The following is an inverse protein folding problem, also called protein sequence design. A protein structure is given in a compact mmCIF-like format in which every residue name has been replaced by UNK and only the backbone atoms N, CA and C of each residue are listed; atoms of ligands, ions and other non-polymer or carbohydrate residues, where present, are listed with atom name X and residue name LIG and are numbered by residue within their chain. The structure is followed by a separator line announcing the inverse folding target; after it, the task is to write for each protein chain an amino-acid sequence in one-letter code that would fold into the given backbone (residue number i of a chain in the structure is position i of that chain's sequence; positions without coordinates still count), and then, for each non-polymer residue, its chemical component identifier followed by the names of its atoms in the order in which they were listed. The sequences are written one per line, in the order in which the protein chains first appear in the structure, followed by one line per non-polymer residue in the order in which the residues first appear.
data_IF_131728152282
#
_entry.id   IF_131728152282
#
_cell.length_a   1.000
_cell.length_b   1.000
_cell.length_c   1.000
_cell.angle_alpha   90.00
_cell.angle_beta   90.00
_cell.angle_gamma   90.00
#
_symmetry.space_group_name_H-M   'P 1'
#
loop_
_entity.id
_entity.type
_entity.pdbx_description
1 polymer ?
#
# COMPACT_ATOMS: atom_id res chain seq x y z
N UNK A 1 99.99 -57.56 18.79
CA UNK A 1 100.84 -57.28 17.64
C UNK A 1 100.66 -56.06 17.08
N UNK A 2 100.98 -55.23 16.70
CA UNK A 2 100.74 -54.11 16.16
C UNK A 2 100.58 -53.37 14.71
N UNK A 3 99.83 -52.34 14.41
CA UNK A 3 100.40 -50.91 14.84
C UNK A 3 99.18 -49.92 14.13
N UNK A 4 99.67 -48.47 14.33
CA UNK A 4 98.78 -47.56 14.09
C UNK A 4 99.61 -47.00 12.67
N UNK A 5 98.92 -45.85 12.28
CA UNK A 5 99.67 -45.22 11.71
C UNK A 5 98.67 -44.62 10.28
N UNK A 6 98.27 -43.33 10.30
CA UNK A 6 98.08 -42.09 8.98
C UNK A 6 98.35 -42.82 7.66
N UNK A 7 97.33 -41.90 7.20
CA UNK A 7 97.51 -40.55 6.06
C UNK A 7 96.13 -39.59 6.10
N UNK A 8 96.21 -38.47 6.14
CA UNK A 8 95.20 -37.77 4.99
C UNK A 8 95.86 -37.51 3.98
N UNK A 9 95.28 -37.28 2.94
CA UNK A 9 94.90 -35.37 2.20
C UNK A 9 93.54 -34.97 1.98
N UNK A 10 93.61 -33.96 1.92
CA UNK A 10 93.02 -32.37 1.26
C UNK A 10 91.69 -32.65 0.98
N UNK A 11 90.84 -31.70 1.46
CA UNK A 11 89.81 -30.60 1.28
C UNK A 11 89.89 -30.30 -0.54
N UNK A 12 89.32 -30.60 -1.21
CA UNK A 12 88.88 -29.86 -2.22
C UNK A 12 86.73 -29.51 -1.96
N UNK A 13 87.38 -28.03 -1.82
CA UNK A 13 86.24 -27.39 -1.95
C UNK A 13 85.16 -27.19 -2.66
N UNK A 14 84.11 -27.89 -2.82
CA UNK A 14 82.55 -27.78 -3.40
C UNK A 14 81.42 -26.89 -2.63
N UNK A 15 81.29 -25.55 -4.16
CA UNK A 15 80.27 -24.30 -3.65
C UNK A 15 79.13 -25.39 -3.04
N UNK A 16 78.51 -25.09 -2.11
CA UNK A 16 76.87 -25.27 -1.88
C UNK A 16 75.77 -24.65 -2.78
N UNK A 17 75.16 -24.98 -3.23
CA UNK A 17 74.07 -24.25 -3.77
C UNK A 17 72.99 -24.30 -3.00
N UNK A 18 72.75 -23.02 -2.33
CA UNK A 18 71.57 -22.98 -1.62
C UNK A 18 70.66 -22.41 -1.88
N UNK A 19 69.76 -23.98 -1.94
CA UNK A 19 68.18 -23.88 -2.44
C UNK A 19 67.59 -23.23 -1.76
N UNK A 20 66.84 -22.09 -2.48
CA UNK A 20 65.88 -21.28 -2.28
C UNK A 20 64.86 -22.16 -1.62
N UNK A 21 63.83 -21.90 -0.37
CA UNK A 21 62.73 -22.36 -0.07
C UNK A 21 61.57 -22.33 -1.46
N UNK A 22 61.13 -23.39 -1.72
CA UNK A 22 60.16 -23.45 -2.69
C UNK A 22 58.37 -22.52 -2.82
N UNK A 23 58.34 -21.10 -2.67
CA UNK A 23 57.48 -20.47 -2.80
C UNK A 23 56.09 -21.60 -3.18
N UNK A 24 56.30 -22.42 -3.89
CA UNK A 24 54.92 -22.99 -4.27
C UNK A 24 54.60 -23.74 -3.37
N UNK A 25 54.84 -24.30 -1.79
CA UNK A 25 54.34 -25.11 -0.16
C UNK A 25 53.54 -23.93 0.22
N UNK A 26 53.98 -22.59 0.10
CA UNK A 26 53.50 -21.73 1.32
C UNK A 26 51.92 -21.31 0.09
N UNK A 27 51.76 -21.15 -1.24
CA UNK A 27 50.45 -21.29 -1.75
C UNK A 27 49.70 -22.12 -2.01
N UNK A 28 50.44 -23.40 -1.92
CA UNK A 28 49.48 -24.71 -1.87
C UNK A 28 48.80 -24.74 -0.33
N UNK A 29 49.68 -23.76 0.42
CA UNK A 29 48.96 -24.17 1.66
C UNK A 29 47.58 -23.06 2.25
N UNK A 30 47.88 -22.19 1.85
CA UNK A 30 47.49 -20.97 1.67
C UNK A 30 45.81 -20.90 0.98
N UNK A 31 45.95 -21.75 -0.41
CA UNK A 31 44.93 -22.19 -1.16
C UNK A 31 44.30 -23.08 -0.11
N UNK A 32 45.02 -24.41 0.54
CA UNK A 32 44.29 -25.45 1.32
C UNK A 32 42.85 -24.95 2.00
N UNK A 33 43.89 -23.57 2.26
CA UNK A 33 42.86 -23.13 3.80
C UNK A 33 41.87 -22.54 3.49
N UNK A 34 41.62 -21.67 2.74
CA UNK A 34 40.82 -20.97 1.78
C UNK A 34 39.50 -21.75 1.26
N UNK A 35 40.12 -22.77 0.72
CA UNK A 35 38.99 -24.23 0.22
C UNK A 35 38.32 -24.28 1.62
N UNK A 36 39.40 -25.17 2.90
CA UNK A 36 38.92 -25.40 3.59
C UNK A 36 37.70 -24.77 4.41
N UNK A 37 38.25 -23.17 4.82
CA UNK A 37 37.37 -22.05 5.35
C UNK A 37 35.60 -22.04 4.06
N UNK A 38 35.86 -21.83 2.80
CA UNK A 38 34.82 -22.20 1.75
C UNK A 38 34.03 -23.00 1.97
N UNK A 39 34.56 -24.27 2.46
CA UNK A 39 33.62 -25.64 2.35
C UNK A 39 32.82 -25.74 3.71
N UNK A 40 33.88 -25.02 4.83
CA UNK A 40 33.42 -24.59 6.34
C UNK A 40 32.02 -23.61 6.05
N UNK A 41 32.25 -22.06 5.85
CA UNK A 41 31.15 -21.38 5.35
C UNK A 41 30.17 -22.24 4.60
N UNK A 42 30.13 -22.60 3.60
CA UNK A 42 28.85 -23.56 3.20
C UNK A 42 28.15 -24.25 3.86
N UNK A 43 29.36 -24.99 4.82
CA UNK A 43 28.49 -25.89 5.64
C UNK A 43 28.14 -25.55 6.66
N UNK A 44 28.19 -24.78 7.08
CA UNK A 44 27.42 -23.34 7.96
C UNK A 44 25.94 -22.67 7.76
N UNK A 45 26.29 -21.97 6.08
CA UNK A 45 25.19 -21.89 5.51
C UNK A 45 24.06 -22.96 5.47
N UNK A 46 24.34 -24.19 4.78
CA UNK A 46 23.80 -25.00 5.02
C UNK A 46 23.04 -25.37 6.15
N UNK A 47 23.62 -25.40 7.29
CA UNK A 47 23.07 -25.72 8.83
C UNK A 47 22.08 -24.53 8.85
N UNK A 48 22.32 -23.13 9.09
CA UNK A 48 21.28 -22.15 9.23
C UNK A 48 20.41 -22.06 8.33
N UNK A 49 20.64 -22.51 6.50
CA UNK A 49 19.38 -22.90 5.88
C UNK A 49 18.89 -24.33 6.13
N UNK A 50 18.92 -25.25 6.50
CA UNK A 50 17.89 -26.18 7.42
C UNK A 50 17.77 -25.34 8.41
N UNK A 51 18.41 -25.35 9.45
CA UNK A 51 17.30 -24.64 10.54
C UNK A 51 16.35 -24.09 10.60
N UNK A 52 16.91 -22.63 9.70
CA UNK A 52 15.35 -21.89 9.27
C UNK A 52 14.74 -22.29 8.53
N UNK A 53 14.66 -23.63 7.53
CA UNK A 53 13.69 -23.96 7.10
C UNK A 53 12.56 -24.71 7.47
N UNK A 54 13.45 -25.74 8.91
CA UNK A 54 12.59 -26.40 9.96
C UNK A 54 11.55 -25.11 10.91
N UNK A 55 12.15 -24.10 11.00
CA UNK A 55 11.87 -23.25 11.81
C UNK A 55 10.68 -22.56 11.43
N UNK A 56 10.55 -22.17 9.88
CA UNK A 56 9.80 -21.34 8.74
C UNK A 56 8.33 -22.01 8.20
N UNK A 57 9.02 -23.18 8.28
CA UNK A 57 7.46 -24.13 7.75
C UNK A 57 7.06 -25.23 8.82
N UNK A 58 8.08 -25.75 9.90
CA UNK A 58 7.61 -26.90 10.97
C UNK A 58 6.60 -25.86 12.11
N UNK A 59 7.03 -24.62 12.49
CA UNK A 59 6.49 -23.80 13.39
C UNK A 59 5.52 -22.69 13.43
N UNK A 60 4.66 -22.46 14.38
CA UNK A 60 3.56 -21.70 13.90
C UNK A 60 4.18 -20.45 14.31
N UNK A 61 5.14 -19.26 14.52
CA UNK A 61 5.90 -18.45 14.53
C UNK A 61 6.28 -18.00 12.94
N UNK A 62 7.02 -19.12 12.15
CA UNK A 62 7.29 -19.71 10.99
C UNK A 62 5.94 -19.33 10.15
N UNK A 63 5.46 -19.91 10.32
CA UNK A 63 3.98 -19.55 9.58
C UNK A 63 2.92 -18.48 9.51
N UNK A 64 3.47 -17.61 10.59
CA UNK A 64 2.41 -16.49 10.72
C UNK A 64 3.61 -15.73 9.74
N UNK A 65 4.61 -15.75 10.02
CA UNK A 65 5.74 -14.72 8.93
C UNK A 65 5.33 -14.88 7.50
N UNK A 66 5.60 -16.75 7.21
CA UNK A 66 4.68 -17.17 5.95
C UNK A 66 3.44 -16.35 5.24
N UNK A 67 2.58 -16.16 5.86
CA UNK A 67 1.34 -15.58 5.55
C UNK A 67 1.32 -14.58 5.60
N UNK A 68 1.84 -13.78 7.16
CA UNK A 68 2.14 -12.22 6.66
C UNK A 68 3.10 -11.81 4.89
N UNK A 69 3.93 -12.44 5.12
CA UNK A 69 4.74 -12.31 3.78
C UNK A 69 3.96 -12.62 2.22
N UNK A 70 2.88 -13.44 2.35
CA UNK A 70 2.00 -14.11 1.35
C UNK A 70 0.53 -13.00 1.05
N UNK A 71 0.76 -12.57 1.68
CA UNK A 71 -0.73 -11.90 2.50
C UNK A 71 -0.13 -10.31 1.55
N UNK A 72 1.29 -10.08 2.33
CA UNK A 72 1.72 -8.82 1.27
C UNK A 72 2.09 -8.86 -0.02
N UNK A 73 2.18 -10.16 -0.48
CA UNK A 73 2.65 -10.57 -1.93
C UNK A 73 1.46 -10.59 -2.43
N UNK A 74 0.49 -10.72 -2.32
CA UNK A 74 -1.29 -11.16 -2.62
C UNK A 74 -1.64 -9.29 -2.86
N UNK A 75 -1.25 -8.79 -2.26
CA UNK A 75 -1.38 -6.50 -2.82
C UNK A 75 -0.29 -6.43 -4.05
N UNK A 76 0.35 -7.36 -4.13
CA UNK A 76 1.35 -6.64 -5.41
C UNK A 76 0.98 -6.82 -6.30
N UNK A 77 1.89 -6.49 -7.41
CA UNK A 77 2.01 -7.19 -9.28
C UNK A 77 1.92 -8.80 -8.95
N UNK A 78 2.94 -9.16 -8.12
CA UNK A 78 3.77 -10.23 -8.09
C UNK A 78 2.72 -11.21 -7.32
N UNK A 79 1.58 -11.40 -7.37
CA UNK A 79 0.55 -11.84 -6.59
C UNK A 79 0.43 -13.59 -6.16
N UNK A 80 0.98 -14.06 -7.93
CA UNK A 80 1.22 -15.44 -7.52
C UNK A 80 2.85 -15.99 -7.34
N UNK A 81 3.36 -15.17 -6.98
CA UNK A 81 4.32 -15.76 -5.94
C UNK A 81 4.18 -16.05 -4.78
N UNK A 82 3.11 -15.79 -3.85
CA UNK A 82 2.41 -16.23 -2.70
C UNK A 82 2.02 -17.74 -2.49
N UNK A 83 1.70 -17.99 -4.45
CA UNK A 83 2.06 -19.49 -3.91
C UNK A 83 3.29 -20.69 -3.90
N UNK A 84 4.18 -19.77 -4.21
CA UNK A 84 5.54 -20.17 -3.78
C UNK A 84 5.94 -20.27 -2.36
N UNK A 85 4.92 -19.44 -1.33
CA UNK A 85 5.48 -19.45 0.21
C UNK A 85 4.40 -20.78 1.10
N UNK A 86 3.29 -20.58 0.09
CA UNK A 86 1.70 -20.98 0.87
C UNK A 86 1.00 -22.46 -0.02
N UNK A 87 1.23 -22.43 -0.90
CA UNK A 87 0.67 -23.29 -2.49
C UNK A 87 -0.52 -22.61 -2.70
N UNK A 88 -0.97 -22.68 -4.19
CA UNK A 88 -2.11 -22.03 -4.87
C UNK A 88 -3.18 -22.52 -4.30
N UNK A 89 -3.41 -23.60 -3.58
CA UNK A 89 -5.14 -23.59 -2.92
C UNK A 89 -5.19 -22.95 -1.78
N UNK A 90 -4.26 -22.49 -1.17
CA UNK A 90 -4.08 -21.66 0.07
C UNK A 90 -4.30 -19.99 -0.18
N UNK A 91 -3.57 -19.70 -1.23
CA UNK A 91 -3.60 -18.42 -1.78
C UNK A 91 -5.17 -18.23 -2.67
N UNK A 92 -5.71 -19.04 -3.21
CA UNK A 92 -7.08 -18.92 -3.44
C UNK A 92 -7.68 -19.00 -1.95
N UNK A 93 -7.45 -19.79 -1.11
CA UNK A 93 -8.47 -19.07 -0.12
C UNK A 93 -8.25 -18.31 0.68
N UNK A 94 -7.24 -17.71 0.52
CA UNK A 94 -6.41 -16.76 1.49
C UNK A 94 -7.49 -15.39 0.72
N UNK A 95 -7.76 -15.29 -0.56
CA UNK A 95 -8.22 -14.15 -1.44
C UNK A 95 -9.39 -14.56 -0.98
N UNK A 96 -10.34 -15.57 -0.93
CA UNK A 96 -11.65 -15.48 -0.49
C UNK A 96 -11.98 -14.87 0.79
N UNK A 97 -11.29 -16.32 1.28
CA UNK A 97 -11.09 -15.50 3.03
C UNK A 97 -11.23 -13.45 3.17
N UNK A 98 -10.51 -13.04 2.20
CA UNK A 98 -10.31 -11.69 2.60
C UNK A 98 -11.75 -10.71 1.97
N UNK A 99 -12.45 -11.14 0.91
CA UNK A 99 -13.45 -10.90 0.25
C UNK A 99 -15.00 -11.06 1.14
N UNK A 100 -14.56 -12.59 1.69
CA UNK A 100 -15.60 -12.69 2.62
C UNK A 100 -15.80 -11.72 3.77
N UNK A 101 -14.62 -11.69 4.49
CA UNK A 101 -14.37 -10.92 5.74
C UNK A 101 -14.75 -9.40 5.69
N UNK A 102 -14.39 -8.47 4.19
CA UNK A 102 -14.86 -7.46 4.28
C UNK A 102 -16.24 -7.36 4.03
N UNK A 103 -17.24 -8.27 3.07
CA UNK A 103 -18.60 -8.66 3.16
C UNK A 103 -18.76 -8.61 4.76
N UNK A 104 -18.14 -9.38 5.45
CA UNK A 104 -19.04 -9.20 6.92
C UNK A 104 -18.92 -7.68 7.89
N UNK A 105 -18.05 -6.96 7.59
CA UNK A 105 -17.70 -5.46 8.32
C UNK A 105 -18.85 -4.94 7.53
N UNK A 106 -19.21 -4.86 6.66
CA UNK A 106 -20.59 -4.26 5.91
C UNK A 106 -22.00 -4.68 6.86
N UNK A 107 -21.93 -5.91 7.64
CA UNK A 107 -23.44 -6.32 8.24
C UNK A 107 -23.25 -5.00 9.55
N UNK A 108 -22.77 -4.49 9.78
CA UNK A 108 -22.54 -3.81 11.24
C UNK A 108 -23.19 -2.53 10.81
N UNK A 109 -25.06 -1.96 10.97
CA UNK A 109 -25.43 -1.06 10.62
C UNK A 109 -24.59 0.57 11.56
N UNK A 110 -24.48 1.35 10.29
CA UNK A 110 -24.00 2.97 10.46
C UNK A 110 -25.32 3.44 11.84
N UNK A 111 -25.01 4.16 12.78
CA UNK A 111 -25.75 4.46 13.76
C UNK A 111 -26.33 5.77 13.22
N UNK A 112 -25.20 6.30 12.60
CA UNK A 112 -25.30 7.64 11.75
C UNK A 112 -24.81 9.07 12.64
N UNK A 113 -23.57 9.12 13.60
CA UNK A 113 -23.38 9.50 14.31
C UNK A 113 -22.68 10.90 13.96
N UNK A 114 -22.45 11.14 13.20
CA UNK A 114 -21.58 12.34 12.49
C UNK A 114 -22.67 13.49 12.20
N UNK A 115 -22.23 14.13 13.11
CA UNK A 115 -22.76 15.43 13.64
C UNK A 115 -22.08 16.48 12.74
N UNK A 116 -22.35 16.86 11.27
CA UNK A 116 -22.02 17.77 10.22
C UNK A 116 -22.32 19.58 10.65
N UNK A 117 -21.72 20.41 11.24
CA UNK A 117 -22.25 21.80 11.24
C UNK A 117 -22.83 21.61 13.02
N UNK A 118 -22.63 20.78 14.12
CA UNK A 118 -23.64 21.19 15.14
C UNK A 118 -22.73 21.93 16.41
N UNK A 119 -23.44 23.20 16.70
CA UNK A 119 -22.53 24.08 17.85
C UNK A 119 -22.18 23.00 18.91
N UNK A 120 -20.64 22.80 18.99
CA UNK A 120 -20.22 21.51 20.62
C UNK A 120 -20.89 23.03 21.90
N UNK A 121 -21.57 22.10 21.99
CA UNK A 121 -22.24 22.26 23.55
C UNK A 121 -21.30 23.05 24.73
N UNK A 122 -19.64 22.98 24.43
CA UNK A 122 -18.70 23.45 25.09
C UNK A 122 -18.61 24.94 24.78
N UNK A 123 -18.62 26.29 25.57
CA UNK A 123 -18.57 27.65 26.07
C UNK A 123 -17.96 28.34 24.72
N UNK A 124 -18.16 29.37 24.40
CA UNK A 124 -17.93 30.46 23.15
C UNK A 124 -16.25 30.28 23.53
N UNK A 125 -15.19 29.62 23.12
CA UNK A 125 -13.80 29.88 22.88
C UNK A 125 -14.25 30.23 21.43
N UNK A 126 -12.82 31.49 21.36
CA UNK A 126 -12.88 32.07 20.17
C UNK A 126 -12.86 31.36 19.29
N UNK A 127 -13.47 30.98 18.57
CA UNK A 127 -13.56 29.43 17.30
C UNK A 127 -11.97 30.19 16.24
N UNK A 128 -10.96 29.52 16.71
CA UNK A 128 -9.81 30.22 15.93
C UNK A 128 -10.14 29.29 14.34
N UNK A 129 -10.52 29.80 13.24
CA UNK A 129 -10.54 29.10 11.79
C UNK A 129 -10.29 28.37 11.77
N UNK A 130 -10.18 27.03 11.59
CA UNK A 130 -9.66 26.05 11.11
C UNK A 130 -9.19 26.14 9.52
N UNK A 131 -7.70 25.99 9.53
CA UNK A 131 -7.45 26.09 7.94
C UNK A 131 -8.35 24.87 7.58
N UNK A 132 -8.83 25.08 5.39
CA UNK A 132 -9.15 23.80 4.86
C UNK A 132 -8.72 23.05 5.20
N UNK A 133 -7.10 22.75 5.35
CA UNK A 133 -6.32 21.31 5.06
C UNK A 133 -5.51 21.53 5.86
N UNK A 134 -5.21 20.48 6.42
CA UNK A 134 -3.84 20.51 7.42
C UNK A 134 -3.07 18.93 7.39
N UNK A 135 -2.08 19.16 7.39
CA UNK A 135 -1.14 17.73 6.80
C UNK A 135 -0.21 17.69 7.65
N UNK A 136 -0.53 16.59 8.25
CA UNK A 136 0.73 15.85 9.30
C UNK A 136 1.70 14.93 9.28
N UNK A 137 2.80 14.31 9.90
CA UNK A 137 3.16 12.94 9.48
C UNK A 137 2.87 11.99 10.30
N UNK A 138 2.60 11.04 9.68
CA UNK A 138 2.27 9.78 10.43
C UNK A 138 3.53 8.37 10.18
N UNK A 139 4.04 8.03 11.55
CA UNK A 139 5.05 6.87 10.74
C UNK A 139 4.56 5.80 12.26
N UNK A 140 5.10 4.64 11.89
CA UNK A 140 4.96 3.49 12.50
C UNK A 140 6.29 2.46 12.47
N UNK A 141 6.44 1.79 12.92
CA UNK A 141 7.58 0.74 13.20
C UNK A 141 8.23 0.12 12.04
N UNK A 142 7.25 0.14 10.60
CA UNK A 142 7.20 -0.11 9.52
C UNK A 142 7.39 0.82 8.51
N UNK A 143 6.58 1.82 8.73
CA UNK A 143 6.17 2.89 7.63
C UNK A 143 6.20 4.12 8.27
N UNK A 144 6.56 5.05 7.04
CA UNK A 144 6.00 6.42 6.72
C UNK A 144 4.85 7.10 6.09
N UNK A 145 4.25 7.98 6.28
CA UNK A 145 3.05 8.77 6.01
C UNK A 145 2.39 9.80 6.31
N UNK A 146 1.79 10.52 5.83
CA UNK A 146 0.85 11.91 6.40
C UNK A 146 -0.08 10.84 6.34
N UNK A 147 -0.93 12.00 7.04
CA UNK A 147 -2.42 12.33 7.47
C UNK A 147 -3.06 13.56 6.74
N UNK A 148 -3.53 13.47 5.70
CA UNK A 148 -4.50 14.80 5.22
C UNK A 148 -5.62 15.11 5.81
N UNK A 149 -5.76 15.92 6.62
CA UNK A 149 -7.06 16.58 7.15
C UNK A 149 -7.49 17.44 6.66
N UNK A 150 -9.10 17.41 6.16
CA UNK A 150 -10.06 18.53 5.65
C UNK A 150 -11.11 18.60 6.38
N UNK A 151 -11.11 19.84 6.91
CA UNK A 151 -11.87 20.10 8.20
C UNK A 151 -13.21 20.64 7.52
N UNK A 152 -13.65 20.71 5.55
CA UNK A 152 -15.00 20.79 5.76
C UNK A 152 -15.89 19.57 4.60
N UNK A 153 -15.85 18.45 4.97
CA UNK A 153 -16.34 17.44 4.38
C UNK A 153 -16.63 17.89 2.89
N UNK A 154 -17.48 18.93 2.78
CA UNK A 154 -18.62 19.35 1.35
C UNK A 154 -17.28 19.80 0.31
N UNK A 155 -16.39 19.85 0.58
CA UNK A 155 -14.90 20.92 -0.21
C UNK A 155 -14.51 19.65 -0.78
N UNK A 156 -15.07 18.38 -0.72
CA UNK A 156 -14.38 17.03 -1.48
C UNK A 156 -14.97 17.00 -2.72
N UNK A 157 -14.67 16.66 -3.82
CA UNK A 157 -15.03 15.93 -4.90
C UNK A 157 -14.39 14.88 -5.73
N UNK A 158 -14.93 14.07 -6.02
CA UNK A 158 -14.19 12.74 -7.03
C UNK A 158 -14.27 13.79 -8.18
N UNK A 159 -12.93 13.69 -8.64
CA UNK A 159 -12.45 14.23 -9.81
C UNK A 159 -11.97 13.22 -10.89
N UNK A 160 -12.36 13.22 -12.24
CA UNK A 160 -12.20 12.14 -13.35
C UNK A 160 -11.40 12.76 -14.25
N UNK A 161 -10.85 11.98 -15.16
CA UNK A 161 -9.71 12.47 -16.57
C UNK A 161 -10.94 13.47 -17.46
N UNK A 162 -10.09 14.24 -18.24
CA UNK A 162 -10.84 15.12 -19.08
C UNK A 162 -10.53 15.10 -20.46
N UNK A 163 -10.44 13.78 -20.67
CA UNK A 163 -10.29 13.01 -21.90
C UNK A 163 -10.47 11.35 -21.72
N UNK A 164 -11.49 11.11 -22.85
CA UNK A 164 -11.73 9.71 -23.49
C UNK A 164 -10.21 8.98 -23.94
N UNK A 165 -9.80 7.33 -23.20
CA UNK A 165 -9.06 6.48 -23.17
C UNK A 165 -8.02 6.35 -22.55
N UNK A 166 -7.79 7.44 -21.46
CA UNK A 166 -6.69 7.15 -20.37
C UNK A 166 -6.60 7.82 -19.28
N UNK A 167 -6.31 7.29 -18.22
CA UNK A 167 -6.45 7.82 -17.06
C UNK A 167 -5.86 9.31 -17.08
N UNK A 168 -5.56 9.73 -15.65
CA UNK A 168 -5.16 11.04 -15.63
C UNK A 168 -4.09 10.59 -14.06
N UNK A 169 -3.14 12.14 -14.11
CA UNK A 169 -2.25 12.04 -13.08
C UNK A 169 -3.42 12.82 -11.99
N UNK A 170 -2.74 12.14 -10.64
CA UNK A 170 -3.79 12.93 -9.60
C UNK A 170 -3.24 14.57 -9.65
N UNK A 171 -1.81 15.02 -9.65
CA UNK A 171 -1.58 16.31 -9.87
C UNK A 171 -2.04 17.17 -10.85
N UNK A 172 -1.91 16.44 -11.94
CA UNK A 172 -2.75 17.44 -13.20
C UNK A 172 -3.83 17.42 -13.21
N UNK A 173 -4.71 16.58 -11.97
CA UNK A 173 -6.44 16.94 -12.04
C UNK A 173 -6.03 17.94 -10.84
N UNK A 174 -5.66 18.27 -10.12
CA UNK A 174 -5.23 19.36 -9.14
C UNK A 174 -4.82 20.55 -9.79
N UNK A 175 -3.96 20.30 -10.63
CA UNK A 175 -3.60 22.16 -11.32
C UNK A 175 -4.86 22.41 -11.97
N UNK A 176 -5.43 21.64 -13.15
CA UNK A 176 -6.60 21.70 -14.33
C UNK A 176 -7.97 22.23 -13.56
N UNK A 177 -8.34 21.55 -12.57
CA UNK A 177 -9.50 21.76 -11.42
C UNK A 177 -9.22 23.43 -10.58
N UNK A 178 -7.67 23.63 -10.26
CA UNK A 178 -7.78 24.32 -9.49
C UNK A 178 -7.93 23.96 -7.82
N UNK A 179 -8.04 23.06 -7.78
CA UNK A 179 -7.68 22.35 -6.43
C UNK A 179 -6.47 22.34 -5.24
N UNK A 180 -6.99 22.43 -3.92
CA UNK A 180 -5.35 22.49 -2.64
C UNK A 180 -4.93 21.59 -2.45
N UNK A 181 -5.80 20.10 -2.53
CA UNK A 181 -5.20 19.31 -2.26
C UNK A 181 -5.64 18.40 -3.40
N UNK A 182 -4.83 16.75 -3.18
CA UNK A 182 -5.39 15.48 -3.58
C UNK A 182 -5.08 14.01 -3.52
N UNK A 183 -5.86 13.23 -3.72
CA UNK A 183 -5.50 12.10 -3.37
C UNK A 183 -6.01 11.16 -3.89
N UNK A 184 -5.40 9.58 -4.55
CA UNK A 184 -6.07 8.82 -5.48
C UNK A 184 -7.47 8.05 -4.64
N UNK A 185 -8.14 7.88 -5.57
CA UNK A 185 -9.37 7.57 -4.70
C UNK A 185 -10.17 5.94 -5.35
N UNK A 186 -10.91 5.49 -5.98
CA UNK A 186 -11.29 4.15 -6.52
C UNK A 186 -10.58 3.27 -7.15
N UNK A 187 -11.46 1.59 -7.03
CA UNK A 187 -9.96 0.77 -7.79
C UNK A 187 -10.21 1.04 -9.51
N UNK A 188 -9.64 0.54 -10.41
CA UNK A 188 -9.69 0.39 -11.96
C UNK A 188 -9.14 -0.70 -11.88
N UNK A 189 -9.85 -1.14 -13.40
CA UNK A 189 -9.22 -3.00 -14.10
C UNK A 189 -7.32 -2.01 -14.50
N UNK A 190 -6.99 -2.99 -14.33
CA UNK A 190 -5.48 -2.80 -14.12
C UNK A 190 -4.86 -3.97 -14.49
N UNK A 191 -4.84 -4.15 -16.17
CA UNK A 191 -4.33 -5.39 -17.13
C UNK A 191 -2.47 -5.41 -16.89
N UNK A 192 -2.08 -6.49 -15.96
CA UNK A 192 -1.27 -6.71 -16.45
C UNK A 192 0.13 -5.37 -15.25
N UNK A 193 -0.72 -5.22 -14.56
CA UNK A 193 -0.32 -3.87 -13.39
C UNK A 193 0.01 -2.51 -14.31
N UNK A 194 -0.24 -2.71 -15.90
CA UNK A 194 0.61 -1.74 -16.74
C UNK A 194 -0.68 -0.89 -17.35
N UNK A 195 -1.42 -1.12 -16.88
CA UNK A 195 -3.41 -0.60 -17.34
C UNK A 195 -3.21 1.19 -17.69
N UNK A 196 -4.10 1.38 -18.57
CA UNK A 196 -3.80 3.40 -19.13
C UNK A 196 -4.55 4.13 -17.83
N UNK A 197 -5.12 3.11 -16.57
CA UNK A 197 -5.89 4.52 -15.79
C UNK A 197 -7.20 4.62 -16.10
N UNK A 198 -7.90 4.06 -17.21
CA UNK A 198 -9.36 4.66 -17.56
C UNK A 198 -10.32 4.00 -17.20
N UNK A 199 -10.56 2.82 -16.65
CA UNK A 199 -11.46 1.99 -16.67
C UNK A 199 -11.76 1.62 -15.20
N UNK A 200 -12.93 2.63 -14.09
CA UNK A 200 -12.86 2.22 -12.94
C UNK A 200 -13.06 0.80 -12.99
N UNK A 201 -13.62 0.23 -11.64
CA UNK A 201 -14.01 -1.15 -11.28
C UNK A 201 -15.52 -0.28 -10.39
N UNK A 202 -16.51 -1.30 -10.55
CA UNK A 202 -18.10 -0.82 -9.75
C UNK A 202 -18.74 0.09 -10.63
N UNK A 203 -18.66 1.08 -9.33
CA UNK A 203 -19.39 2.65 -9.66
C UNK A 203 -18.64 3.55 -9.24
N UNK A 204 -18.65 4.73 -10.04
CA UNK A 204 -17.85 5.84 -9.83
C UNK A 204 -19.21 7.15 -9.76
N UNK A 205 -19.45 8.00 -8.73
CA UNK A 205 -20.27 9.00 -8.41
C UNK A 205 -19.96 10.58 -8.27
N UNK A 206 -20.16 11.49 -8.93
CA UNK A 206 -19.51 13.02 -8.98
C UNK A 206 -21.10 14.22 -8.84
N UNK A 207 -20.57 14.92 -7.98
CA UNK A 207 -21.64 15.41 -8.23
C UNK A 207 -23.20 15.00 -8.47
N UNK A 208 -23.49 14.06 -7.26
CA UNK A 208 -24.96 13.66 -7.26
C UNK A 208 -25.12 12.48 -8.37
N UNK A 209 -24.64 12.57 -9.02
CA UNK A 209 -24.01 11.73 -10.67
C UNK A 209 -23.45 10.74 -11.00
N UNK A 210 -24.28 10.03 -11.44
CA UNK A 210 -23.54 8.53 -11.44
C UNK A 210 -22.65 9.07 -13.10
N UNK A 211 -21.31 8.99 -12.99
CA UNK A 211 -20.46 8.99 -14.10
C UNK A 211 -19.65 7.63 -15.02
N UNK A 212 -19.59 6.40 -13.95
CA UNK A 212 -19.24 4.91 -14.27
C UNK A 212 -20.15 4.03 -13.40
N UNK A 213 -20.64 3.24 -13.82
CA UNK A 213 -21.38 1.38 -13.44
C UNK A 213 -21.12 0.78 -14.18
N UNK A 214 -20.39 -0.28 -14.53
CA UNK A 214 -20.20 -1.15 -14.86
C UNK A 214 -21.21 -2.45 -14.37
N UNK A 215 -22.03 -2.77 -13.67
CA UNK A 215 -23.22 -3.16 -13.38
C UNK A 215 -24.56 -2.29 -13.15
N UNK A 216 -25.31 -3.43 -12.57
CA UNK A 216 -26.92 -2.92 -13.04
C UNK A 216 -27.03 -2.15 -11.94
N UNK A 217 -28.08 -1.12 -11.90
CA UNK A 217 -28.62 -0.32 -11.25
C UNK A 217 -29.13 -0.80 -9.96
N UNK A 218 -29.22 -2.23 -10.04
CA UNK A 218 -29.62 -3.50 -8.95
C UNK A 218 -28.00 -3.81 -8.20
N UNK A 219 -27.55 -3.93 -8.83
CA UNK A 219 -25.39 -4.64 -8.55
C UNK A 219 -25.18 -4.33 -6.95
N UNK A 220 -25.44 -4.49 -5.84
CA UNK A 220 -24.04 -4.15 -4.74
C UNK A 220 -22.69 -4.19 -5.03
N UNK A 221 -22.67 -2.82 -4.74
CA UNK A 221 -20.74 -2.60 -4.32
C UNK A 221 -20.41 -2.07 -3.21
N UNK A 222 -19.00 -2.13 -3.33
CA UNK A 222 -18.66 -1.39 -2.06
C UNK A 222 -18.15 -0.46 -2.31
N UNK A 223 -19.01 0.70 -1.74
CA UNK A 223 -18.90 1.69 -1.72
C UNK A 223 -17.93 2.76 -0.64
N UNK A 224 -17.00 3.96 -0.69
CA UNK A 224 -16.65 4.43 -0.23
C UNK A 224 -16.78 6.47 -0.60
N UNK A 225 -17.88 6.98 -0.06
CA UNK A 225 -18.54 8.41 -0.91
C UNK A 225 -18.44 9.47 0.61
N UNK A 226 -19.21 10.25 0.33
CA UNK A 226 -19.97 11.24 0.75
C UNK A 226 -21.53 12.10 0.56
N UNK A 227 -22.36 11.77 1.89
CA UNK A 227 -23.50 12.48 0.91
C UNK A 227 -23.58 14.11 1.17
N UNK A 228 -24.73 14.56 0.96
CA UNK A 228 -24.75 15.99 0.54
C UNK A 228 -24.76 17.08 1.61
N UNK A 229 -25.15 15.86 2.71
CA UNK A 229 -25.09 16.81 4.11
C UNK A 229 -23.40 16.52 4.74
N UNK A 230 -22.35 15.90 4.31
CA UNK A 230 -20.93 15.68 4.38
C UNK A 230 -20.72 14.51 5.46
N UNK A 231 -21.71 14.08 5.50
CA UNK A 231 -21.62 12.48 6.53
C UNK A 231 -20.86 11.30 5.40
N UNK A 232 -19.97 10.53 5.88
CA UNK A 232 -18.98 9.48 4.85
C UNK A 232 -20.04 8.43 4.81
N UNK A 233 -20.27 7.73 3.36
CA UNK A 233 -21.18 6.36 3.64
C UNK A 233 -19.63 5.13 3.03
N UNK A 234 -19.77 4.37 3.90
CA UNK A 234 -19.05 3.47 4.15
C UNK A 234 -19.38 2.25 3.30
N UNK A 235 -19.15 1.04 3.13
CA UNK A 235 -20.35 -0.37 3.01
C UNK A 235 -20.57 -0.70 1.54
N UNK A 236 -21.57 -1.89 1.40
CA UNK A 236 -22.43 -2.21 0.49
C UNK A 236 -23.89 -1.81 0.17
N UNK A 237 -23.57 -0.86 -0.92
CA UNK A 237 -24.88 -0.39 -1.38
C UNK A 237 -25.36 -0.51 -3.27
N UNK A 238 -26.52 -0.29 -3.49
CA UNK A 238 -26.89 -0.32 -4.58
C UNK A 238 -26.71 1.21 -5.32
N UNK A 239 -26.27 1.47 -6.24
CA UNK A 239 -26.48 2.71 -7.13
C UNK A 239 -28.06 3.41 -6.54
N UNK A 240 -28.76 2.69 -6.61
CA UNK A 240 -30.33 2.93 -6.87
C UNK A 240 -30.55 3.61 -5.15
N UNK A 241 -30.04 3.32 -4.36
CA UNK A 241 -30.23 3.35 -2.77
C UNK A 241 -28.78 4.73 -3.00
N UNK A 242 -27.80 4.83 -2.94
CA UNK A 242 -27.04 5.78 -3.38
C UNK A 242 -27.77 7.12 -3.59
N UNK A 243 -28.51 6.91 -4.97
CA UNK A 243 -29.06 7.87 -5.06
C UNK A 243 -30.33 8.30 -4.42
N UNK A 244 -30.81 7.76 -3.85
CA UNK A 244 -31.98 7.95 -2.60
C UNK A 244 -31.47 8.63 -1.34
N UNK A 245 -30.20 7.99 -1.57
CA UNK A 245 -29.88 8.91 0.24
C UNK A 245 -28.73 9.57 -0.01
N UNK A 246 -29.01 10.55 -1.39
CA UNK A 246 -28.10 11.76 -1.84
C UNK A 246 -26.89 11.85 -1.62
N UNK A 247 -26.84 10.96 -2.07
CA UNK A 247 -24.59 10.94 -2.16
C UNK A 247 -24.18 11.62 -3.10
N UNK A 248 -23.34 12.59 -3.05
CA UNK A 248 -22.74 13.39 -3.85
C UNK A 248 -21.35 12.66 -4.36
N UNK A 249 -20.28 11.87 -3.84
CA UNK A 249 -19.22 11.92 -4.58
C UNK A 249 -19.11 9.95 -4.05
N UNK A 250 -18.94 9.26 -4.70
CA UNK A 250 -19.14 8.06 -4.84
C UNK A 250 -17.54 7.39 -5.31
N UNK A 251 -17.14 6.38 -4.94
CA UNK A 251 -16.20 5.61 -5.72
C UNK A 251 -16.41 3.98 -5.06
N UNK A 252 -15.96 3.24 -5.74
CA UNK A 252 -15.90 1.42 -4.93
C UNK A 252 -14.65 1.34 -4.58
N UNK A 253 -14.67 0.67 -3.57
CA UNK A 253 -13.42 0.36 -2.64
C UNK A 253 -13.90 -0.40 -1.73
N UNK A 254 -13.07 -1.46 -1.22
CA UNK A 254 -13.27 -2.13 0.46
C UNK A 254 -12.05 -2.58 0.62
N UNK A 255 -11.61 -2.40 2.15
CA UNK A 255 -12.99 -2.59 2.89
C UNK A 255 -13.31 -1.49 3.72
N UNK A 256 -14.67 -1.42 4.32
CA UNK A 256 -14.84 -0.63 5.45
C UNK A 256 -14.26 -1.45 6.51
N UNK A 257 -13.64 -0.31 7.65
CA UNK A 257 -12.69 -1.19 8.65
C UNK A 257 -12.93 -0.44 10.36
N UNK A 258 -13.73 0.96 9.96
CA UNK A 258 -14.18 1.24 11.49
C UNK A 258 -15.22 1.67 10.94
N UNK A 259 -16.22 1.53 12.09
CA UNK A 259 -17.56 1.87 12.12
C UNK A 259 -18.17 1.72 13.54
N UNK A 260 -19.16 3.02 13.80
CA UNK A 260 -19.40 3.24 14.99
C UNK A 260 -17.67 3.76 16.37
N UNK A 261 -17.02 4.01 15.68
CA UNK A 261 -16.11 4.45 16.66
C UNK A 261 -15.32 2.87 16.82
N UNK A 262 -15.74 1.72 16.50
CA UNK A 262 -14.93 0.46 16.74
C UNK A 262 -14.38 0.09 15.60
N UNK A 263 -12.53 -0.30 15.52
CA UNK A 263 -12.45 -0.87 15.00
C UNK A 263 -12.96 -2.58 14.26
N UNK A 264 -12.50 -2.61 13.19
CA UNK A 264 -13.27 -4.54 12.92
C UNK A 264 -12.29 -5.08 12.51
N UNK A 265 -10.80 -4.21 12.17
CA UNK A 265 -9.80 -5.53 12.31
C UNK A 265 -9.28 -6.04 13.60
N UNK A 266 -9.02 -7.37 14.09
CA UNK A 266 -8.41 -7.53 15.00
C UNK A 266 -7.22 -7.34 15.50
N UNK A 267 -5.83 -7.81 14.72
CA UNK A 267 -4.42 -7.79 14.37
C UNK A 267 -3.83 -7.78 13.16
N UNK A 268 -2.78 -7.66 13.30
CA UNK A 268 -2.02 -7.22 12.09
C UNK A 268 -1.93 -8.34 10.95
N UNK A 269 -2.37 -9.48 11.18
CA UNK A 269 -2.70 -10.64 10.41
C UNK A 269 -3.77 -10.71 9.61
N UNK A 270 -4.66 -10.37 10.12
CA UNK A 270 -6.26 -10.06 9.21
C UNK A 270 -6.14 -8.39 8.83
N UNK A 271 -5.00 -7.85 8.89
CA UNK A 271 -4.63 -6.17 8.45
C UNK A 271 -4.33 -6.13 6.99
N UNK A 272 -4.55 -7.47 5.79
CA UNK A 272 -4.82 -7.70 4.46
C UNK A 272 -3.29 -7.27 4.21
N UNK A 273 -2.03 -7.84 4.89
CA UNK A 273 -0.73 -7.19 4.19
C UNK A 273 0.01 -6.30 4.36
N UNK A 274 1.01 -5.99 4.48
CA UNK A 274 1.88 -5.15 4.22
C UNK A 274 1.47 -3.98 2.88
N UNK A 275 0.99 -2.78 2.46
CA UNK A 275 1.73 -2.33 1.87
C UNK A 275 1.84 -0.59 1.38
N UNK A 276 1.97 0.17 0.51
CA UNK A 276 1.76 1.64 0.59
C UNK A 276 0.58 1.45 0.48
N UNK A 277 -0.50 2.74 0.90
CA UNK A 277 -2.19 2.33 1.24
C UNK A 277 -2.39 4.06 1.15
N UNK A 278 -3.69 3.83 0.68
CA UNK A 278 -4.66 5.25 1.21
C UNK A 278 -5.84 4.87 1.80
N UNK A 279 -6.12 5.49 2.49
CA UNK A 279 -7.81 5.61 3.41
C UNK A 279 -8.40 6.83 3.75
N UNK A 280 -9.91 6.51 3.79
CA UNK A 280 -10.38 7.22 4.64
C UNK A 280 -10.72 7.49 5.61
N UNK A 281 -11.38 8.05 6.73
CA UNK A 281 -11.48 7.96 7.49
C UNK A 281 -12.71 9.87 7.78
N UNK A 282 -13.55 9.68 9.05
CA UNK A 282 -14.30 10.61 9.02
C UNK A 282 -14.58 10.73 10.97
N UNK A 283 -14.43 11.58 11.28
CA UNK A 283 -14.30 12.11 13.28
C UNK A 283 -16.12 12.49 13.03
N UNK A 284 -16.49 12.62 13.75
CA UNK A 284 -17.57 12.62 14.92
C UNK A 284 -18.13 14.25 14.38
N UNK A 285 -17.34 15.24 14.26
CA UNK A 285 -17.48 16.59 14.10
C UNK A 285 -17.95 16.91 12.11
N UNK A 286 -17.70 15.74 11.42
CA UNK A 286 -17.35 15.81 10.11
C UNK A 286 -16.23 15.88 9.69
N UNK A 287 -15.02 16.26 10.01
CA UNK A 287 -14.11 16.16 9.45
C UNK A 287 -13.46 14.85 8.10
N UNK A 288 -13.06 14.95 7.81
CA UNK A 288 -12.14 13.65 6.70
C UNK A 288 -11.07 13.86 7.37
N UNK A 289 -10.72 12.24 7.76
CA UNK A 289 -9.16 12.35 7.35
C UNK A 289 -8.44 11.62 5.99
N UNK A 290 -7.80 11.30 5.34
CA UNK A 290 -7.00 10.39 4.36
C UNK A 290 -5.38 10.10 5.35
N UNK A 291 -5.36 8.86 5.08
CA UNK A 291 -4.33 8.31 5.37
C UNK A 291 -3.28 8.07 4.54
N UNK A 292 -2.53 8.72 4.04
CA UNK A 292 -1.05 7.91 2.48
C UNK A 292 -0.36 7.51 2.92
N UNK A 293 0.22 6.35 3.54
CA UNK A 293 1.60 5.44 3.75
C UNK A 293 2.71 5.28 2.32
N UNK A 294 3.50 5.65 2.27
CA UNK A 294 4.70 5.16 1.28
C UNK A 294 4.61 3.40 1.78
N UNK A 295 4.96 2.84 0.89
CA UNK A 295 5.65 1.64 1.09
C UNK A 295 6.31 1.38 -0.17
N UNK A 296 7.52 -0.19 -0.10
CA UNK A 296 8.19 -1.16 -1.08
C UNK A 296 9.28 -0.53 -0.96
N UNK A 297 9.51 0.57 0.03
CA UNK A 297 10.52 1.10 -0.21
C UNK A 297 11.58 0.57 0.76
N UNK A 298 12.88 -0.15 0.45
CA UNK A 298 14.12 -0.67 1.63
C UNK A 298 14.27 0.08 2.37
N UNK A 299 14.72 0.29 3.58
CA UNK A 299 15.42 1.19 4.25
C UNK A 299 14.77 2.62 4.64
N UNK A 300 13.42 2.79 3.91
CA UNK A 300 12.54 3.72 4.02
C UNK A 300 11.41 3.63 4.66
N UNK A 301 10.51 3.24 4.11
CA UNK A 301 9.07 2.90 4.37
C UNK A 301 8.60 1.31 3.64
N UNK A 302 8.42 0.40 4.35
CA UNK A 302 7.82 -0.70 3.92
C UNK A 302 6.17 -0.74 3.29
N UNK A 303 5.65 -0.28 4.02
CA UNK A 303 4.47 0.08 4.29
C UNK A 303 3.47 -0.55 5.78
N UNK A 304 2.40 -0.28 4.96
CA UNK A 304 1.78 -0.25 6.65
C UNK A 304 0.24 -1.47 6.18
N UNK A 305 0.05 -2.16 6.95
CA UNK A 305 -1.53 -3.25 7.02
C UNK A 305 -2.86 -2.30 7.58
N UNK A 306 -3.50 -2.66 7.12
CA UNK A 306 -4.83 -2.01 7.68
C UNK A 306 -4.98 -1.83 9.16
N UNK A 307 -4.42 -2.49 10.03
CA UNK A 307 -4.65 -2.38 11.65
C UNK A 307 -4.01 -1.35 11.70
N UNK A 308 -2.86 -1.37 11.46
CA UNK A 308 -1.88 -0.22 11.62
C UNK A 308 -3.13 1.22 11.85
N UNK A 309 -3.68 1.49 10.46
CA UNK A 309 -3.80 2.52 9.64
C UNK A 309 -5.59 2.60 10.77
N UNK A 310 -6.17 1.54 11.12
CA UNK A 310 -7.24 1.35 12.24
C UNK A 310 -6.82 2.01 13.52
N UNK A 311 -5.84 1.51 13.65
CA UNK A 311 -5.06 2.59 15.37
C UNK A 311 -5.06 3.75 15.05
N UNK A 312 -4.04 4.19 14.14
CA UNK A 312 -3.89 5.88 13.77
C UNK A 312 -5.21 6.56 13.56
N UNK A 313 -6.32 6.02 12.93
CA UNK A 313 -7.83 6.81 12.87
C UNK A 313 -8.17 6.99 14.14
N UNK A 314 -8.13 5.18 14.79
CA UNK A 314 -8.97 5.55 16.31
C UNK A 314 -8.40 6.62 16.92
N UNK A 315 -7.15 6.60 17.23
CA UNK A 315 -6.44 7.92 17.96
C UNK A 315 -6.99 9.20 17.31
N UNK A 316 -7.31 9.41 15.90
CA UNK A 316 -7.52 10.61 15.38
C UNK A 316 -9.43 11.04 15.98
N UNK A 317 -9.72 9.93 16.35
CA UNK A 317 -11.23 10.29 16.56
C UNK A 317 -12.00 9.44 15.72
N UNK A 318 -11.52 8.80 15.12
CA UNK A 318 -12.48 8.58 13.51
C UNK A 318 -13.41 7.58 13.80
N UNK A 319 -14.93 7.90 13.43
CA UNK A 319 -15.77 6.96 13.55
C UNK A 319 -16.57 6.01 12.77
N UNK A 320 -16.00 6.43 11.53
CA UNK A 320 -16.46 5.62 10.15
C UNK A 320 -14.51 5.76 9.15
N UNK A 321 -14.29 4.27 8.68
CA UNK A 321 -13.11 4.55 8.21
C UNK A 321 -13.19 3.25 6.71
N UNK A 322 -12.79 3.34 5.94
CA UNK A 322 -12.69 2.79 4.40
C UNK A 322 -11.33 2.75 3.83
N UNK A 323 -10.83 1.46 3.64
CA UNK A 323 -10.00 1.44 2.52
C UNK A 323 -9.91 2.00 1.15
N UNK A 324 -9.35 2.70 0.38
CA UNK A 324 -8.89 3.09 -0.76
C UNK A 324 -8.25 2.87 -1.77
N UNK A 325 -8.10 2.82 -2.87
CA UNK A 325 -6.89 2.25 -3.89
C UNK A 325 -5.76 2.57 -3.05
N UNK A 326 -4.21 1.71 -3.73
CA UNK A 326 -3.73 1.86 -2.86
C UNK A 326 -2.19 1.52 -3.43
N UNK A 327 -1.34 0.73 -2.99
CA UNK A 327 0.07 0.29 -3.90
C UNK A 327 0.75 1.04 -3.90
N UNK A 328 0.88 1.10 -5.65
CA UNK A 328 1.71 2.04 -6.63
C UNK A 328 1.01 3.15 -7.04
N UNK A 329 -0.73 3.02 -6.62
CA UNK A 329 -1.39 4.33 -6.94
C UNK A 329 -1.41 5.73 -5.81
N UNK A 330 -0.55 4.92 -4.35
CA UNK A 330 -0.69 6.20 -3.11
C UNK A 330 -0.14 7.08 -3.56
N UNK A 331 -1.13 8.39 -3.46
CA UNK A 331 -0.02 9.54 -4.30
C UNK A 331 -1.03 10.87 -2.99
N UNK A 332 -0.04 12.02 -2.77
CA UNK A 332 -0.73 12.59 -2.19
C UNK A 332 -0.07 14.59 -2.84
N UNK A 333 -0.98 15.14 -3.13
CA UNK A 333 -0.71 16.38 -4.28
C UNK A 333 -1.28 17.23 -3.35
N UNK A 334 -0.46 18.30 -2.81
CA UNK A 334 -0.68 19.61 -2.07
C UNK A 334 0.12 20.60 -3.03
N UNK A 335 -0.72 21.97 -2.82
CA UNK A 335 0.18 22.97 -3.25
C UNK A 335 0.63 23.02 -5.40
N UNK A 336 0.17 21.96 -6.12
CA UNK A 336 -0.19 21.65 -6.96
C UNK A 336 2.05 20.16 -6.95
N UNK A 337 1.79 20.01 -6.00
CA UNK A 337 3.55 19.26 -5.05
C UNK A 337 2.54 17.92 -5.17
N UNK A 338 3.68 16.95 -5.36
CA UNK A 338 3.55 15.27 -4.57
C UNK A 338 4.38 15.57 -3.40
N UNK A 339 4.07 15.42 -2.64
CA UNK A 339 4.39 15.68 -1.15
C UNK A 339 4.59 14.14 -0.23
N UNK A 340 3.90 13.10 -0.93
CA UNK A 340 4.78 11.47 -0.56
C UNK A 340 5.79 11.23 -1.59
N UNK A 341 6.49 10.06 -1.12
CA UNK A 341 7.19 9.15 -2.10
C UNK A 341 6.18 7.99 -2.80
N UNK A 342 5.83 8.22 -3.52
CA UNK A 342 5.14 7.33 -4.66
C UNK A 342 5.81 5.58 -5.12
N UNK A 343 5.20 4.54 -4.54
CA UNK A 343 5.75 3.48 -4.94
C UNK A 343 6.92 2.73 -6.43
N UNK A 344 5.97 3.79 -7.23
CA UNK A 344 6.13 3.58 -8.80
C UNK A 344 7.26 4.21 -8.87
N UNK A 345 8.47 3.29 -9.60
CA UNK A 345 10.08 3.98 -10.04
C UNK A 345 9.34 5.32 -10.72
N UNK A 346 8.19 4.99 -12.30
CA UNK A 346 8.17 6.24 -12.26
C UNK A 346 7.12 7.64 -12.16
N UNK A 347 6.93 7.40 -10.67
CA UNK A 347 6.40 8.39 -10.03
C UNK A 347 5.06 7.96 -10.19
N UNK A 348 3.98 9.07 -9.66
CA UNK A 348 2.73 8.50 -9.70
C UNK A 348 1.71 8.34 -11.28
N UNK A 349 0.95 7.27 -10.72
CA UNK A 349 0.34 6.51 -11.38
C UNK A 349 -0.99 7.18 -12.32
N UNK A 350 -1.76 7.22 -14.06
CA UNK A 350 -2.46 7.16 -14.62
C UNK A 350 -3.80 6.63 -13.25
N UNK A 351 -5.02 7.39 -13.40
CA UNK A 351 -6.03 6.95 -12.31
C UNK A 351 -7.19 7.60 -12.71
N UNK A 352 -8.38 6.99 -12.73
CA UNK A 352 -9.62 7.20 -13.57
C UNK A 352 -10.17 8.43 -12.39
N UNK A 353 -9.83 8.05 -11.09
CA UNK A 353 -10.52 9.20 -10.33
C UNK A 353 -9.44 9.50 -9.29
N UNK A 354 -10.09 10.66 -8.67
CA UNK A 354 -9.08 11.40 -7.34
C UNK A 354 -10.30 12.01 -6.34
N UNK A 355 -9.54 11.76 -5.19
CA UNK A 355 -10.28 12.83 -4.33
C UNK A 355 -9.85 13.75 -4.00
N UNK A 356 -10.40 15.34 -4.47
CA UNK A 356 -10.11 16.36 -4.58
C UNK A 356 -10.63 17.70 -3.38
N UNK A 357 -9.84 18.21 -2.76
CA UNK A 357 -10.21 19.67 -1.73
C UNK A 357 -10.24 20.75 -2.52
N UNK A 358 -11.24 21.34 -2.53
CA UNK A 358 -11.48 22.54 -3.31
C UNK A 358 -11.73 24.04 -2.70
N UNK A 359 -11.23 24.64 -2.31
CA UNK A 359 -11.77 26.60 -1.92
C UNK A 359 -13.68 26.37 -2.38
N UNK A 360 -14.21 26.09 -3.54
CA UNK A 360 -15.27 26.49 -4.04
C UNK A 360 -15.46 25.12 -5.03
N UNK A 361 -16.02 24.09 -4.53
CA UNK A 361 -16.37 22.88 -4.94
C UNK A 361 -17.09 23.03 -6.19
N UNK A 362 -18.38 24.42 -6.16
CA UNK A 362 -19.13 24.43 -7.61
C UNK A 362 -18.61 24.89 -8.82
N UNK A 363 -17.37 25.66 -8.05
CA UNK A 363 -16.71 25.81 -9.82
C UNK A 363 -16.16 25.00 -10.49
N UNK A 364 -16.12 23.74 -10.06
CA UNK A 364 -14.87 23.15 -10.51
C UNK A 364 -15.72 22.38 -11.52
N UNK A 365 -14.94 22.73 -13.37
CA UNK A 365 -15.41 21.65 -14.71
C UNK A 365 -15.23 20.05 -14.59
N UNK A 366 -16.17 19.43 -13.76
CA UNK A 366 -16.04 18.10 -13.51
C UNK A 366 -17.02 17.38 -14.69
N UNK A 367 -16.68 16.93 -15.85
CA UNK A 367 -17.66 15.97 -17.00
C UNK A 367 -17.29 14.67 -17.00
N UNK A 368 -18.32 14.13 -17.10
CA UNK A 368 -18.52 12.94 -17.46
C UNK A 368 -18.11 12.26 -18.78
N UNK A 369 -16.68 11.57 -18.59
CA UNK A 369 -16.13 11.20 -19.89
C UNK A 369 -16.36 9.89 -20.05
N UNK A 370 -16.90 9.28 -19.39
CA UNK A 370 -17.81 7.82 -19.86
C UNK A 370 -19.13 7.97 -20.89
N UNK A 371 -19.94 9.26 -20.48
CA UNK A 371 -21.24 9.05 -20.80
C UNK A 371 -20.82 8.86 -22.48
N UNK A 372 -22.03 7.71 -22.68
CA UNK A 372 -22.27 6.87 -24.23
C UNK A 372 -21.28 5.90 -24.32
N UNK A 373 -20.34 5.87 -23.40
CA UNK A 373 -19.26 4.58 -23.21
C UNK A 373 -20.08 3.06 -22.72
N UNK A 374 -19.91 1.98 -23.27
CA UNK A 374 -20.15 0.98 -23.05
C UNK A 374 -18.65 0.09 -22.55
N UNK A 375 -19.00 0.35 -20.81
CA UNK A 375 -18.18 -0.34 -20.28
C UNK A 375 -17.30 -1.37 -20.69
N UNK A 376 -18.20 -2.63 -21.25
CA UNK A 376 -17.72 -3.68 -21.87
C UNK A 376 -16.72 -3.94 -22.64
N UNK A 377 -16.94 -2.82 -23.51
CA UNK A 377 -15.92 -2.10 -24.46
C UNK A 377 -14.45 -1.41 -24.68
N UNK A 378 -14.73 -1.02 -23.20
CA UNK A 378 -13.58 -0.32 -22.87
C UNK A 378 -12.10 -1.62 -22.72
N UNK A 379 -11.05 -0.94 -23.77
CA UNK A 379 -9.77 -1.52 -23.39
C UNK A 379 -8.51 -1.23 -22.43
N UNK A 380 -8.68 -1.53 -21.31
CA UNK A 380 -7.23 -0.32 -20.28
C UNK A 380 -6.46 -0.77 -20.93
N UNK A 381 -6.26 -1.84 -21.51
CA UNK A 381 -4.71 -1.93 -22.03
C UNK A 381 -4.12 -1.28 -22.98
N UNK A 382 -4.84 -0.76 -24.00
CA UNK A 382 -4.22 0.60 -25.06
C UNK A 382 -4.11 1.81 -24.69
N UNK A 383 -3.01 2.05 -24.83
CA UNK A 383 -2.61 3.73 -24.84
C UNK A 383 -2.95 4.87 -25.58
#
# INVERSE_FOLDING_TARGET
MPANLSSSPKTRTTVAVKKLPSSRKKKKKRASALVTLFFYTMSVLMTFGMIFSLWFFLTESGTNLRYLMADTLITTQHRHWAAYLIGNDELEKRVNRYWAQFDTYTEVKDQHLVQVNKPTAAEPKKEQKKPLVEIEPIEGKNFKGKLLIVNDPKKLRIAVPNKVGKGEKVSSMVKRLGAVAGVNAGGFVDPEWMGNGFQPTGLVMSGGKIFYNDGSMNTPNHIVGIDKDGRMIAGKYKPSELLQMGVQEAVTFAPRFIVNGVGQIKNQADGWGIAPRTCMAQKEDGTIMFAIIDGRQPGYSIGATLYDIQNIFLEHGAITAANLDGGSSTVLVHDNQIINKPASEHGERYLPTAWLVFDHPETADIRNIWQGLDPSKIDPSKW
#
